data_IF_868192648245
#
_entry.id   IF_868192648245
#
_cell.length_a   1.000
_cell.length_b   1.000
_cell.length_c   1.000
_cell.angle_alpha   90.00
_cell.angle_beta   90.00
_cell.angle_gamma   90.00
#
_symmetry.space_group_name_H-M   'P 1'
#
loop_
_entity.id
_entity.type
_entity.pdbx_description
1 polymer ?
#
# COMPACT_ATOMS: atom_id res chain seq x y z
N UNK A 1 -13.96 -19.84 -16.14
CA UNK A 1 -14.58 -19.92 -14.04
C UNK A 1 -13.79 -18.04 -13.45
N UNK A 2 -14.91 -17.62 -12.75
CA UNK A 2 -14.43 -16.67 -12.26
C UNK A 2 -13.61 -16.70 -10.85
N UNK A 3 -12.32 -16.05 -10.67
CA UNK A 3 -11.41 -15.69 -9.81
C UNK A 3 -11.83 -15.33 -8.42
N UNK A 4 -12.83 -16.16 -8.06
CA UNK A 4 -13.33 -15.62 -6.30
C UNK A 4 -12.56 -16.05 -5.52
N UNK A 5 -12.18 -15.19 -4.48
CA UNK A 5 -11.53 -15.50 -3.20
C UNK A 5 -12.60 -15.43 -2.27
N UNK A 6 -12.89 -16.35 -1.10
CA UNK A 6 -13.45 -16.40 0.20
C UNK A 6 -12.32 -16.00 1.23
N UNK A 7 -12.63 -15.59 2.12
CA UNK A 7 -12.34 -15.63 3.38
C UNK A 7 -13.07 -15.33 4.74
N UNK A 8 -13.03 -16.53 5.27
CA UNK A 8 -13.56 -16.91 6.43
C UNK A 8 -13.16 -16.45 7.40
N UNK A 9 -13.94 -15.98 8.39
CA UNK A 9 -13.04 -15.19 9.70
C UNK A 9 -14.10 -16.10 10.64
N UNK A 10 -13.57 -16.58 11.59
CA UNK A 10 -14.48 -17.20 12.96
C UNK A 10 -14.64 -15.94 14.00
N UNK A 11 -15.45 -15.64 14.85
CA UNK A 11 -15.49 -14.98 15.96
C UNK A 11 -15.73 -15.83 17.22
N UNK A 12 -14.71 -16.05 18.31
CA UNK A 12 -14.77 -16.46 19.43
C UNK A 12 -16.41 -15.69 20.50
N UNK A 13 -17.15 -16.08 21.31
CA UNK A 13 -17.79 -14.85 22.39
C UNK A 13 -17.23 -13.84 22.81
N UNK A 14 -15.78 -13.55 23.20
CA UNK A 14 -15.34 -13.03 23.43
C UNK A 14 -13.96 -11.95 22.16
N UNK A 15 -14.37 -12.48 21.40
CA UNK A 15 -13.51 -11.66 20.07
C UNK A 15 -13.72 -10.15 19.74
N UNK A 16 -13.72 -8.94 19.71
CA UNK A 16 -14.07 -8.02 19.31
C UNK A 16 -13.49 -7.64 17.66
N UNK A 17 -14.31 -7.65 16.68
CA UNK A 17 -13.93 -7.46 15.47
C UNK A 17 -13.16 -6.05 15.27
N UNK A 18 -13.65 -5.23 16.02
CA UNK A 18 -13.50 -3.76 16.19
C UNK A 18 -12.49 -3.37 16.83
N UNK A 19 -11.61 -2.14 16.48
CA UNK A 19 -10.80 -1.48 16.87
C UNK A 19 -11.06 -1.02 18.65
N UNK A 20 -10.43 -0.83 19.27
CA UNK A 20 -10.71 0.13 20.84
C UNK A 20 -10.58 1.39 20.77
N UNK A 21 -9.85 1.56 19.46
CA UNK A 21 -9.09 3.62 19.79
C UNK A 21 -10.05 4.20 19.09
N UNK A 22 -11.31 3.52 18.29
CA UNK A 22 -12.25 4.86 17.30
C UNK A 22 -13.60 4.63 18.53
N UNK A 23 -14.21 5.80 17.26
CA UNK A 23 -15.34 5.82 18.54
C UNK A 23 -16.52 5.18 17.78
N UNK A 24 -17.59 4.88 18.45
CA UNK A 24 -18.96 3.86 17.77
C UNK A 24 -19.36 4.73 16.65
N UNK A 25 -19.28 5.77 16.23
CA UNK A 25 -19.48 6.51 14.88
C UNK A 25 -18.48 6.29 13.57
N UNK A 26 -17.22 5.95 13.74
CA UNK A 26 -16.40 5.79 13.05
C UNK A 26 -16.10 4.20 13.34
N UNK A 27 -16.18 3.25 12.80
CA UNK A 27 -15.74 2.10 13.40
C UNK A 27 -14.55 1.57 12.51
N UNK A 28 -13.69 1.23 12.63
CA UNK A 28 -12.35 0.06 12.32
C UNK A 28 -12.28 -1.50 12.59
N UNK A 29 -11.84 -2.31 12.10
CA UNK A 29 -11.51 -3.63 11.95
C UNK A 29 -10.26 -3.28 13.21
N UNK A 30 -10.10 -4.63 13.86
CA UNK A 30 -8.90 -4.61 14.91
C UNK A 30 -7.43 -4.95 13.96
N UNK A 31 -6.44 -4.69 14.24
CA UNK A 31 -5.03 -4.83 13.81
C UNK A 31 -5.26 -6.08 13.42
N UNK A 32 -5.29 -7.13 14.24
CA UNK A 32 -5.56 -8.85 14.07
C UNK A 32 -6.10 -9.02 12.94
N UNK A 33 -7.31 -8.51 12.73
CA UNK A 33 -8.45 -8.72 11.58
C UNK A 33 -8.09 -8.11 10.30
N UNK A 34 -7.63 -7.16 10.37
CA UNK A 34 -7.08 -6.28 9.24
C UNK A 34 -5.54 -7.15 8.95
N UNK A 35 -4.43 -7.40 9.40
CA UNK A 35 -3.38 -8.25 9.35
C UNK A 35 -3.71 -9.80 8.14
N UNK A 36 -4.62 -10.33 9.12
CA UNK A 36 -5.69 -11.48 8.80
C UNK A 36 -5.96 -11.47 6.79
N UNK A 37 -6.68 -10.51 6.56
CA UNK A 37 -7.38 -10.26 5.84
C UNK A 37 -6.36 -9.73 4.74
N UNK A 38 -5.19 -9.16 5.19
CA UNK A 38 -4.17 -8.69 3.70
C UNK A 38 -3.39 -9.33 3.78
N UNK A 39 -3.23 -10.82 4.50
CA UNK A 39 -2.45 -12.06 4.87
C UNK A 39 -3.52 -13.08 3.57
N UNK A 40 -4.41 -12.95 3.21
CA UNK A 40 -5.19 -14.04 2.20
C UNK A 40 -5.37 -13.58 1.01
N UNK A 41 -4.62 -12.32 0.99
CA UNK A 41 -4.85 -11.70 -0.38
C UNK A 41 -3.43 -12.09 -1.22
N UNK A 42 -3.12 -13.14 -2.46
CA UNK A 42 -1.83 -13.08 -2.92
C UNK A 42 -2.16 -12.05 -4.04
N UNK A 43 -0.86 -11.60 -4.34
CA UNK A 43 -0.39 -10.54 -5.40
C UNK A 43 -0.76 -10.52 -6.57
N UNK A 44 -1.17 -11.65 -7.52
CA UNK A 44 -1.39 -12.24 -8.60
C UNK A 44 -2.51 -11.34 -9.40
N UNK A 45 -3.65 -11.39 -9.15
CA UNK A 45 -4.79 -11.21 -10.01
C UNK A 45 -5.86 -10.24 -9.10
N UNK A 46 -6.68 -9.64 -9.56
CA UNK A 46 -8.03 -9.00 -9.49
C UNK A 46 -9.18 -10.14 -9.31
N UNK A 47 -9.32 -10.20 -8.18
CA UNK A 47 -10.37 -11.31 -7.72
C UNK A 47 -11.52 -10.64 -7.13
N UNK A 48 -12.41 -11.37 -7.48
CA UNK A 48 -13.54 -11.06 -6.71
C UNK A 48 -13.41 -11.04 -5.20
N UNK A 49 -13.54 -10.84 -4.08
CA UNK A 49 -13.26 -10.95 -3.17
C UNK A 49 -14.48 -11.07 -2.09
N UNK A 50 -15.18 -12.28 -1.44
CA UNK A 50 -15.91 -12.35 -0.76
C UNK A 50 -15.57 -12.45 0.79
N UNK A 51 -15.97 -11.73 1.98
CA UNK A 51 -15.29 -11.85 3.76
C UNK A 51 -16.57 -12.24 4.30
N UNK A 52 -16.79 -13.51 5.10
CA UNK A 52 -17.33 -14.22 5.91
C UNK A 52 -17.52 -13.61 7.47
N UNK A 53 -17.88 -13.14 7.83
CA UNK A 53 -17.68 -12.98 9.59
C UNK A 53 -18.82 -14.36 9.56
N UNK A 54 -17.87 -15.40 10.39
CA UNK A 54 -18.84 -16.33 11.32
C UNK A 54 -18.91 -16.56 12.81
N UNK A 55 -19.89 -16.90 13.57
CA UNK A 55 -19.60 -16.86 15.33
C UNK A 55 -21.28 -16.69 15.87
N UNK A 56 -21.07 -16.96 17.08
CA UNK A 56 -21.73 -17.00 17.77
C UNK A 56 -22.46 -14.91 18.41
N UNK A 57 -21.64 -14.35 18.00
CA UNK A 57 -20.97 -12.94 17.74
C UNK A 57 -22.74 -12.47 17.66
N UNK A 58 -23.96 -11.41 18.08
CA UNK A 58 -24.82 -10.52 17.93
C UNK A 58 -24.30 -9.23 17.01
N UNK A 59 -22.88 -9.22 16.27
CA UNK A 59 -22.47 -7.87 15.34
C UNK A 59 -23.31 -7.94 14.03
N UNK A 60 -24.22 -6.90 13.90
CA UNK A 60 -24.83 -6.92 12.82
C UNK A 60 -23.67 -6.58 11.56
N UNK A 61 -23.88 -7.11 10.63
CA UNK A 61 -23.39 -7.48 9.19
C UNK A 61 -23.36 -5.33 8.02
N UNK A 62 -23.90 -4.53 8.50
CA UNK A 62 -24.24 -3.47 8.63
C UNK A 62 -22.27 -2.81 8.93
N UNK A 63 -22.29 -3.02 10.32
CA UNK A 63 -21.17 -2.62 11.13
C UNK A 63 -19.95 -3.47 10.79
N UNK A 64 -19.62 -4.93 10.32
CA UNK A 64 -19.15 -5.57 9.65
C UNK A 64 -18.21 -4.43 9.03
N UNK A 65 -19.34 -4.60 7.76
CA UNK A 65 -19.40 -3.89 5.96
C UNK A 65 -18.93 -2.29 6.36
N UNK A 66 -19.02 -1.85 7.28
CA UNK A 66 -18.72 -0.46 8.08
C UNK A 66 -17.09 -0.45 8.20
N UNK A 67 -16.87 -1.06 8.95
CA UNK A 67 -15.88 -1.24 9.70
C UNK A 67 -14.69 -1.85 8.81
N UNK A 68 -15.09 -2.69 7.96
CA UNK A 68 -13.43 -3.15 6.83
C UNK A 68 -13.93 -2.26 5.91
N UNK A 69 -14.37 -1.35 5.57
CA UNK A 69 -14.51 -0.27 4.48
C UNK A 69 -13.80 1.07 5.21
N UNK A 70 -13.85 1.42 6.13
CA UNK A 70 -13.55 2.28 6.99
C UNK A 70 -11.53 2.21 7.11
N UNK A 71 -11.55 0.89 7.36
CA UNK A 71 -10.02 0.51 7.64
C UNK A 71 -9.39 0.20 6.17
N UNK A 72 -9.96 -0.67 5.29
CA UNK A 72 -8.78 -0.26 3.83
C UNK A 72 -9.13 0.77 3.47
N UNK A 73 -10.16 1.77 3.09
CA UNK A 73 -10.12 2.92 2.41
C UNK A 73 -9.06 3.94 3.58
N UNK A 74 -9.06 3.91 4.26
CA UNK A 74 -7.59 5.18 5.23
C UNK A 74 -6.56 4.47 4.68
N UNK A 75 -6.09 3.06 4.91
CA UNK A 75 -5.26 2.28 4.66
C UNK A 75 -4.74 2.13 3.08
N UNK A 76 -5.90 2.69 2.24
CA UNK A 76 -5.80 2.83 0.84
C UNK A 76 -4.96 4.11 0.48
N UNK A 77 -5.66 5.21 1.38
CA UNK A 77 -5.63 6.67 1.11
C UNK A 77 -3.79 6.86 1.83
N UNK A 78 -3.44 6.51 2.84
CA UNK A 78 -2.46 6.40 3.44
C UNK A 78 -1.11 6.21 2.34
N UNK A 79 -1.58 5.09 1.74
CA UNK A 79 -0.60 4.11 0.91
C UNK A 79 -0.48 5.18 -0.40
N UNK A 80 -1.47 5.39 -0.86
CA UNK A 80 -1.35 6.49 -2.01
C UNK A 80 -0.82 7.70 -1.83
N UNK A 81 -1.18 8.24 -0.82
CA UNK A 81 -0.02 9.44 -0.25
C UNK A 81 1.16 8.94 0.11
N UNK A 82 1.63 8.05 0.22
CA UNK A 82 2.70 7.65 0.36
C UNK A 82 3.62 7.46 -1.09
N UNK A 83 2.93 6.34 -1.68
CA UNK A 83 3.21 6.00 -3.12
C UNK A 83 3.22 7.80 -4.05
N UNK A 84 2.58 8.72 -3.78
CA UNK A 84 2.37 9.86 -4.06
C UNK A 84 3.74 10.19 -3.77
N UNK A 85 4.14 10.36 -2.51
CA UNK A 85 5.28 11.59 -1.97
C UNK A 85 6.30 10.63 -2.61
N UNK A 86 6.72 9.36 -2.45
CA UNK A 86 7.83 8.77 -3.24
C UNK A 86 8.19 9.13 -4.36
N UNK A 87 7.08 8.75 -5.40
CA UNK A 87 7.62 9.96 -6.85
C UNK A 87 7.84 10.78 -7.08
N UNK A 88 7.70 11.65 -5.80
CA UNK A 88 7.95 13.52 -6.28
C UNK A 88 9.36 13.18 -5.80
N UNK A 89 9.45 12.56 -4.36
CA UNK A 89 11.01 11.74 -4.24
C UNK A 89 11.83 11.45 -5.34
N UNK A 90 11.61 10.84 -5.92
CA UNK A 90 12.32 10.27 -7.37
C UNK A 90 12.73 10.75 -8.37
N UNK A 91 11.50 12.29 -8.65
CA UNK A 91 11.15 13.04 -9.51
C UNK A 91 12.69 13.85 -9.14
N UNK A 92 12.71 13.99 -8.04
CA UNK A 92 13.38 15.24 -7.49
C UNK A 92 15.09 14.94 -7.44
N UNK A 93 15.03 13.70 -7.18
CA UNK A 93 16.63 12.40 -7.61
C UNK A 93 16.80 12.31 -8.60
N UNK A 94 16.25 12.37 -9.76
CA UNK A 94 16.37 12.55 -11.28
C UNK A 94 16.94 14.09 -11.66
N UNK A 95 15.93 14.55 -11.48
CA UNK A 95 16.24 16.15 -11.71
C UNK A 95 18.09 16.45 -11.00
N UNK A 96 17.99 16.57 -9.97
CA UNK A 96 19.39 16.50 -9.41
C UNK A 96 20.34 15.71 -10.53
N UNK A 97 20.04 14.73 -10.52
CA UNK A 97 21.15 14.00 -11.04
C UNK A 97 21.27 14.47 -12.69
N UNK A 98 20.26 14.92 -13.20
CA UNK A 98 20.65 15.35 -14.65
C UNK A 98 21.26 16.81 -14.87
N UNK A 99 20.76 17.42 -13.56
CA UNK A 99 21.45 18.93 -13.26
C UNK A 99 22.99 19.01 -13.53
N UNK A 100 23.51 17.69 -12.34
CA UNK A 100 24.38 17.29 -12.32
C UNK A 100 25.62 16.42 -13.62
N UNK A 101 24.64 15.85 -14.41
CA UNK A 101 25.45 15.46 -15.10
C UNK A 101 25.77 16.33 -16.70
N UNK A 102 24.58 17.24 -17.01
CA UNK A 102 25.05 18.62 -17.54
C UNK A 102 26.43 19.36 -16.81
N UNK A 103 26.23 19.82 -16.04
CA UNK A 103 27.58 20.16 -15.49
C UNK A 103 28.63 19.42 -15.31
N UNK A 104 29.01 17.75 -15.61
CA UNK A 104 29.92 17.27 -15.71
C UNK A 104 29.96 16.94 -17.48
N UNK A 105 29.29 17.31 -18.39
CA UNK A 105 29.69 17.53 -19.31
C UNK A 105 30.29 18.59 -20.07
N UNK A 106 29.77 19.43 -19.57
CA UNK A 106 30.64 21.15 -18.94
C UNK A 106 32.09 21.03 -19.12
N UNK A 107 32.02 20.50 -17.96
CA UNK A 107 33.27 20.61 -17.07
C UNK A 107 34.39 19.12 -18.23
N UNK A 108 33.82 18.48 -18.32
CA UNK A 108 34.41 17.34 -19.13
C UNK A 108 36.12 17.37 -20.13
N UNK A 109 36.03 18.30 -20.60
CA UNK A 109 36.94 18.84 -21.59
C UNK A 109 38.12 19.64 -20.34
N UNK A 110 37.44 20.25 -19.71
CA UNK A 110 38.63 21.76 -18.85
C UNK A 110 39.04 21.04 -17.41
N UNK A 111 38.16 20.34 -17.18
CA UNK A 111 38.71 19.64 -15.78
C UNK A 111 38.53 18.05 -15.23
N UNK A 112 39.03 17.02 -15.92
CA UNK A 112 38.82 15.62 -15.64
C UNK A 112 38.47 15.12 -14.68
N UNK A 113 39.74 15.32 -13.84
CA UNK A 113 39.28 14.99 -12.18
C UNK A 113 37.94 15.30 -11.91
N UNK A 114 37.56 16.73 -11.88
CA UNK A 114 36.23 17.54 -11.50
C UNK A 114 35.14 16.91 -11.59
N UNK A 115 35.57 16.76 -13.07
CA UNK A 115 34.06 15.76 -14.17
C UNK A 115 34.18 14.13 -13.63
N UNK A 116 35.17 13.36 -13.55
CA UNK A 116 34.95 12.13 -13.17
C UNK A 116 34.37 11.85 -11.53
N UNK A 117 34.60 13.41 -10.44
CA UNK A 117 33.58 13.22 -9.39
C UNK A 117 32.27 13.28 -9.88
N UNK A 118 32.19 14.74 -10.45
CA UNK A 118 30.62 15.06 -11.11
C UNK A 118 29.56 13.35 -11.40
N UNK A 119 30.62 12.81 -12.42
CA UNK A 119 29.94 11.71 -13.18
C UNK A 119 29.38 10.73 -11.73
N UNK A 120 30.07 10.19 -11.39
CA UNK A 120 29.89 9.81 -9.86
C UNK A 120 28.57 10.12 -8.95
N UNK A 121 28.59 11.01 -9.03
CA UNK A 121 27.68 11.59 -8.17
C UNK A 121 26.45 11.80 -9.23
N UNK A 122 26.66 12.39 -10.29
CA UNK A 122 24.81 12.10 -10.75
C UNK A 122 24.85 10.27 -11.29
N UNK A 123 25.44 9.53 -11.41
CA UNK A 123 24.99 8.04 -11.36
C UNK A 123 24.37 7.41 -10.00
N UNK A 124 24.89 8.12 -8.66
CA UNK A 124 24.20 8.29 -7.44
C UNK A 124 22.79 8.82 -7.25
N UNK A 125 22.42 9.59 -7.84
CA UNK A 125 21.08 10.31 -7.98
C UNK A 125 20.31 9.85 -8.81
N UNK A 126 20.77 9.33 -9.95
CA UNK A 126 20.23 8.80 -11.06
C UNK A 126 19.47 7.39 -10.35
N UNK A 127 20.36 6.99 -9.21
CA UNK A 127 20.50 5.41 -8.62
C UNK A 127 19.48 4.98 -7.98
N UNK A 128 19.37 5.82 -6.93
CA UNK A 128 18.90 6.44 -5.76
C UNK A 128 17.24 6.80 -5.96
N UNK A 129 17.29 7.80 -7.51
CA UNK A 129 15.99 7.86 -7.90
C UNK A 129 15.31 6.70 -8.45
N UNK A 130 15.91 5.58 -8.92
CA UNK A 130 15.41 4.62 -9.67
C UNK A 130 15.16 3.29 -8.45
N UNK A 131 15.72 3.26 -7.39
CA UNK A 131 15.46 2.92 -5.94
C UNK A 131 13.89 3.08 -5.83
N UNK A 132 14.14 4.42 -4.99
CA UNK A 132 12.92 4.90 -4.99
C UNK A 132 11.59 4.32 -5.90
N UNK A 133 11.76 4.64 -6.85
CA UNK A 133 10.53 4.84 -7.83
C UNK A 133 9.92 3.29 -8.48
N UNK A 134 11.25 2.13 -8.58
CA UNK A 134 10.48 0.67 -8.87
C UNK A 134 10.29 0.03 -7.45
N UNK A 135 11.56 -0.09 -6.79
CA UNK A 135 11.22 -0.54 -5.32
C UNK A 135 11.01 -0.14 -4.40
N UNK A 136 10.88 0.99 -3.70
CA UNK A 136 9.77 1.41 -2.74
C UNK A 136 8.80 1.66 -2.55
N UNK A 137 8.53 1.30 -4.13
CA UNK A 137 6.64 1.56 -4.09
C UNK A 137 6.45 0.60 -5.19
N UNK A 138 6.98 -0.72 -5.23
CA UNK A 138 6.17 -2.23 -5.49
C UNK A 138 5.84 -2.60 -4.58
N UNK A 139 6.36 -2.52 -3.00
CA UNK A 139 5.45 -2.82 -2.04
C UNK A 139 4.02 -1.97 -2.25
N UNK A 140 4.15 -0.74 -2.34
CA UNK A 140 2.76 0.05 -1.94
C UNK A 140 1.91 0.08 -3.10
N UNK A 141 2.55 -0.49 -4.42
CA UNK A 141 1.41 -0.53 -5.67
C UNK A 141 0.78 -2.07 -5.10
N UNK A 142 1.69 -3.14 -4.77
CA UNK A 142 0.64 -3.87 -3.84
C UNK A 142 -0.17 -4.10 -3.20
N UNK A 143 -0.12 -3.59 -2.09
CA UNK A 143 -0.67 -2.98 -1.50
C UNK A 143 -1.96 -1.93 -1.76
N UNK A 144 -1.56 -1.15 -2.19
CA UNK A 144 -2.58 -0.57 -3.04
C UNK A 144 -3.98 -1.43 -3.40
N UNK A 145 -2.92 -2.61 -4.36
CA UNK A 145 -4.03 -3.35 -5.21
C UNK A 145 -5.20 -4.54 -4.58
N UNK A 146 -4.20 -4.73 -3.16
CA UNK A 146 -5.06 -5.35 -2.40
C UNK A 146 -6.38 -4.86 -1.76
N UNK A 147 -5.96 -3.54 -1.43
CA UNK A 147 -7.16 -2.63 -0.86
C UNK A 147 -8.23 -2.60 -1.48
N UNK A 148 -8.27 -2.07 -3.09
CA UNK A 148 -8.90 -1.85 -4.30
C UNK A 148 -10.04 -3.20 -4.40
N UNK A 149 -9.12 -4.15 -4.10
CA UNK A 149 -10.00 -5.69 -4.11
C UNK A 149 -10.37 -6.04 -2.72
N UNK A 150 -10.41 -5.68 -1.72
CA UNK A 150 -10.62 -5.80 -0.58
C UNK A 150 -12.67 -4.40 -0.91
N UNK A 151 -12.51 -3.54 -0.86
CA UNK A 151 -13.24 -2.58 -1.15
C UNK A 151 -14.37 -2.55 -2.15
N UNK A 152 -13.49 -3.68 -3.26
CA UNK A 152 -14.17 -3.94 -4.00
C UNK A 152 -15.74 -4.75 -4.06
N UNK A 153 -15.24 -5.99 -2.89
CA UNK A 153 -15.38 -6.90 -2.12
C UNK A 153 -16.87 -6.91 -1.23
N UNK A 154 -17.35 -8.49 -1.62
CA UNK A 154 -18.60 -8.11 -0.40
C UNK A 154 -18.30 -8.84 1.29
N UNK A 155 -18.64 -8.10 1.76
CA UNK A 155 -19.02 -8.81 3.18
C UNK A 155 -20.07 -9.17 3.55
N UNK A 156 -20.02 -10.51 4.50
CA UNK A 156 -21.29 -11.18 4.95
C UNK A 156 -20.94 -11.32 6.23
N UNK A 157 -22.08 -11.42 6.93
CA UNK A 157 -22.19 -12.54 8.13
C UNK A 157 -23.01 -13.75 7.89
N UNK A 158 -22.30 -15.04 8.35
CA UNK A 158 -23.27 -16.47 7.99
C UNK A 158 -23.24 -16.17 9.94
N UNK A 159 -24.62 -17.07 9.93
CA UNK A 159 -25.08 -17.20 11.35
C UNK A 159 -24.37 -18.63 11.35
#
# INVERSE_FOLDING_TARGET
>A
MKDELSINIYLDETDTPFSRYYSSDDVHLSSDLEDFILSKLHSGKRKEVEIFFSGQNDFDEKSLKTATFNTFSNFLNEEEYTYARNVKKAIVLFVLGIIVGLIFLKLSSTHAYVAGVLSIVCWVFIWAGTEVYFFENQQIKRNIRKCKNILNGNVHKSM
#
